data_IF_168528426101
#
_entry.id   IF_168528426101
#
_cell.length_a   1.000
_cell.length_b   1.000
_cell.length_c   1.000
_cell.angle_alpha   90.00
_cell.angle_beta   90.00
_cell.angle_gamma   90.00
#
_symmetry.space_group_name_H-M   'P 1'
#
loop_
_entity.id
_entity.type
_entity.pdbx_description
1 polymer ?
#
# COMPACT_ATOMS: atom_id res chain seq x y z
N UNK A 1 15.56 5.58 18.54
CA UNK A 1 14.85 4.84 16.97
C UNK A 1 13.88 6.41 16.42
N UNK A 2 14.69 6.87 15.77
CA UNK A 2 13.68 8.12 15.35
C UNK A 2 12.59 7.84 14.70
N UNK A 3 11.58 8.13 15.19
CA UNK A 3 10.24 8.45 14.26
C UNK A 3 10.18 9.43 13.04
N UNK A 4 10.39 8.65 12.07
CA UNK A 4 11.16 9.70 10.98
C UNK A 4 9.23 10.62 10.82
N UNK A 5 9.19 11.41 10.91
CA UNK A 5 8.16 12.31 10.52
C UNK A 5 7.81 12.62 9.01
N UNK A 6 8.30 11.49 7.89
CA UNK A 6 7.53 11.45 7.13
C UNK A 6 5.98 11.60 6.94
N UNK A 7 5.39 12.79 6.87
CA UNK A 7 3.98 13.10 6.35
C UNK A 7 3.74 12.91 4.74
N UNK A 8 4.24 11.45 4.74
CA UNK A 8 3.38 10.73 3.47
C UNK A 8 2.15 10.33 3.15
N UNK A 9 1.25 11.22 2.87
CA UNK A 9 0.23 10.90 2.50
C UNK A 9 0.07 9.67 1.62
N UNK A 10 -0.65 8.83 2.19
CA UNK A 10 -0.62 7.23 1.72
C UNK A 10 -1.98 7.02 0.78
N UNK A 11 -1.99 6.22 -0.50
CA UNK A 11 -3.09 5.64 -0.78
C UNK A 11 -3.53 5.09 0.26
N UNK A 12 -5.10 4.64 0.47
CA UNK A 12 -5.89 3.87 1.59
C UNK A 12 -7.07 3.16 0.48
N UNK A 13 -7.07 1.96 1.43
CA UNK A 13 -8.70 1.11 0.80
C UNK A 13 -9.63 1.89 1.11
N UNK A 14 -10.37 1.93 -0.55
CA UNK A 14 -11.46 2.51 -0.94
C UNK A 14 -12.75 2.19 0.20
N UNK A 15 -12.67 0.82 1.00
CA UNK A 15 -13.63 0.49 2.01
C UNK A 15 -13.60 0.64 3.61
N UNK A 16 -12.00 0.70 3.86
CA UNK A 16 -12.17 0.81 4.87
C UNK A 16 -11.32 2.23 5.90
N UNK A 17 -10.19 2.34 4.61
CA UNK A 17 -9.54 3.67 4.53
C UNK A 17 -8.04 3.61 5.46
N UNK A 18 -7.85 2.27 5.82
CA UNK A 18 -6.64 1.84 6.19
C UNK A 18 -5.04 2.41 5.10
N UNK A 19 -4.01 2.34 5.24
CA UNK A 19 -2.70 2.13 4.15
C UNK A 19 -2.24 1.08 4.65
N UNK A 20 -2.76 -0.21 5.33
CA UNK A 20 -1.70 -1.06 5.08
C UNK A 20 -2.78 -2.26 3.78
N UNK A 21 -1.54 -2.86 3.15
CA UNK A 21 -2.10 -3.08 1.68
C UNK A 21 -1.24 -3.94 1.44
N UNK A 22 -1.16 -5.13 1.12
CA UNK A 22 -0.28 -6.37 0.55
C UNK A 22 -0.81 -6.74 -0.64
N UNK A 23 0.45 -7.51 -1.45
CA UNK A 23 0.36 -8.20 -2.77
C UNK A 23 0.73 -9.34 -2.27
N UNK A 24 0.82 -10.70 -3.04
CA UNK A 24 0.91 -12.22 -3.38
C UNK A 24 1.83 -12.10 -4.49
N UNK A 25 3.25 -12.17 -4.39
CA UNK A 25 4.45 -12.16 -5.13
C UNK A 25 4.98 -13.67 -4.91
N UNK A 26 5.12 -14.52 -5.73
CA UNK A 26 5.55 -16.06 -5.50
C UNK A 26 4.92 -16.67 -4.65
N UNK A 27 3.91 -16.62 -4.24
CA UNK A 27 2.78 -17.14 -3.19
C UNK A 27 3.06 -16.75 -1.67
N UNK A 28 4.11 -15.74 -1.66
CA UNK A 28 4.46 -15.01 -0.75
C UNK A 28 3.75 -13.79 -0.19
N UNK A 29 3.30 -13.29 0.89
CA UNK A 29 2.59 -11.99 1.03
C UNK A 29 3.55 -10.78 1.60
N UNK A 30 3.51 -10.21 0.70
CA UNK A 30 4.47 -8.84 0.84
C UNK A 30 3.79 -7.47 1.32
N UNK A 31 3.83 -7.12 2.19
CA UNK A 31 2.93 -5.95 2.92
C UNK A 31 3.62 -4.44 2.14
N UNK A 32 2.59 -3.43 1.63
CA UNK A 32 3.09 -2.47 0.72
C UNK A 32 2.39 -1.08 1.73
N UNK A 33 3.34 0.12 1.24
CA UNK A 33 2.75 1.39 1.22
C UNK A 33 3.24 1.72 0.08
N UNK A 34 1.86 2.69 -0.80
CA UNK A 34 2.04 3.34 -1.92
C UNK A 34 1.71 5.16 -1.76
N UNK A 35 2.25 5.57 -2.43
CA UNK A 35 2.29 7.09 -1.84
C UNK A 35 1.12 7.32 -2.81
N UNK A 36 0.99 8.87 -2.76
CA UNK A 36 -0.13 9.75 -4.06
C UNK A 36 0.50 9.52 -5.40
N UNK A 37 1.60 9.70 -5.67
CA UNK A 37 2.45 9.64 -6.75
C UNK A 37 1.95 8.09 -7.18
N UNK A 38 1.57 6.82 -6.64
CA UNK A 38 1.16 5.45 -6.65
C UNK A 38 2.87 4.59 -6.79
N UNK A 39 3.24 5.28 -6.01
CA UNK A 39 4.93 4.36 -6.22
C UNK A 39 4.55 3.67 -4.58
N UNK A 40 5.42 2.96 -4.69
CA UNK A 40 5.83 1.55 -3.65
C UNK A 40 6.82 2.32 -2.61
N UNK A 41 6.58 2.45 -1.66
CA UNK A 41 7.82 3.39 -0.93
C UNK A 41 8.34 2.80 0.51
N UNK A 42 7.40 1.63 0.98
CA UNK A 42 8.00 0.58 1.77
C UNK A 42 7.50 -0.85 1.44
N UNK A 43 8.16 -2.03 1.89
CA UNK A 43 8.34 -2.97 1.43
C UNK A 43 8.66 -4.09 2.82
N UNK A 44 7.38 -4.79 2.99
CA UNK A 44 7.76 -6.21 4.54
C UNK A 44 7.39 -7.57 4.14
N UNK A 45 8.22 -8.57 3.63
CA UNK A 45 9.92 -8.18 3.71
C UNK A 45 10.70 -7.08 3.02
N UNK A 46 11.67 -6.99 3.19
CA UNK A 46 12.31 -6.11 2.18
C UNK A 46 12.11 -6.72 0.78
N UNK A 47 11.58 -6.03 0.01
CA UNK A 47 11.23 -6.39 -1.72
C UNK A 47 12.05 -5.38 -2.64
N UNK A 48 12.18 -5.62 -3.94
CA UNK A 48 12.50 -4.27 -4.82
C UNK A 48 11.33 -3.95 -5.04
N UNK A 49 10.70 -2.83 -5.03
CA UNK A 49 9.72 -1.86 -5.57
C UNK A 49 9.04 -2.21 -7.39
N UNK A 50 10.11 -2.14 -7.83
CA UNK A 50 9.96 -2.52 -9.05
C UNK A 50 9.19 -3.85 -9.34
N UNK A 51 9.50 -4.92 -8.69
CA UNK A 51 8.54 -5.96 -9.32
C UNK A 51 7.30 -6.73 -8.48
N UNK A 52 6.74 -5.34 -8.07
CA UNK A 52 5.58 -5.19 -7.30
C UNK A 52 4.43 -5.02 -8.62
N UNK A 53 3.77 -5.96 -8.41
CA UNK A 53 2.53 -5.48 -9.46
C UNK A 53 1.69 -5.00 -8.96
N UNK A 54 0.88 -3.46 -9.12
CA UNK A 54 0.17 -2.59 -8.43
C UNK A 54 -1.48 -3.16 -9.25
N UNK A 55 -1.56 -4.25 -10.28
CA UNK A 55 -3.40 -4.48 -10.37
C UNK A 55 -3.43 -5.10 -9.79
N UNK A 56 -3.10 -6.15 -8.58
CA UNK A 56 -3.50 -7.26 -7.65
C UNK A 56 -3.33 -6.79 -6.39
N UNK A 57 -4.00 -5.81 -6.06
CA UNK A 57 -3.67 -4.77 -4.68
C UNK A 57 -4.51 -5.75 -3.45
N UNK A 58 -4.19 -6.23 -2.09
CA UNK A 58 -5.27 -6.44 -1.23
C UNK A 58 -5.20 -5.73 0.40
N UNK A 59 -6.13 -5.78 0.77
CA UNK A 59 -6.34 -4.65 1.78
C UNK A 59 -5.97 -5.42 2.71
N UNK A 60 -4.77 -4.91 4.14
CA UNK A 60 -5.03 -6.17 5.11
C UNK A 60 -6.32 -5.97 6.20
N UNK A 61 -6.96 -5.22 6.07
CA UNK A 61 -7.89 -4.83 7.46
C UNK A 61 -9.59 -5.44 6.66
N UNK A 62 -10.10 -5.09 5.83
CA UNK A 62 -10.99 -6.01 4.91
C UNK A 62 -10.97 -6.46 3.90
N UNK A 63 -9.72 -6.87 3.51
CA UNK A 63 -9.69 -7.86 2.24
C UNK A 63 -9.97 -7.11 0.80
N UNK A 64 -10.57 -6.35 0.65
CA UNK A 64 -10.50 -5.44 -0.48
C UNK A 64 -9.66 -6.28 -1.15
N UNK A 65 -9.79 -6.30 -2.57
CA UNK A 65 -8.58 -6.35 -3.84
C UNK A 65 -9.22 -5.53 -4.87
N UNK A 66 -8.20 -4.85 -5.25
CA UNK A 66 -8.03 -4.45 -6.69
C UNK A 66 -6.58 -3.30 -6.80
N UNK A 67 -6.69 -2.64 -7.97
CA UNK A 67 -5.28 -2.14 -8.61
C UNK A 67 -5.15 -0.81 -7.73
N UNK A 68 -4.31 -0.43 -8.38
CA UNK A 68 -3.72 0.88 -7.42
C UNK A 68 -4.40 2.35 -7.74
N UNK A 69 -5.43 2.40 -8.90
CA UNK A 69 -6.33 3.42 -9.34
C UNK A 69 -7.39 3.65 -8.65
N UNK A 70 -7.79 2.32 -7.58
CA UNK A 70 -8.94 2.25 -7.00
C UNK A 70 -8.68 2.61 -5.39
N UNK A 71 -7.17 2.61 -5.14
CA UNK A 71 -7.35 3.84 -3.78
C UNK A 71 -7.03 4.92 -3.61
N UNK A 72 -7.72 5.57 -2.33
CA UNK A 72 -8.19 6.73 -2.37
C UNK A 72 -7.28 7.67 -1.77
N UNK A 73 -6.98 9.13 -2.02
CA UNK A 73 -6.62 9.88 -0.96
C UNK A 73 -7.07 10.77 -0.25
N UNK A 74 -7.03 10.35 1.29
CA UNK A 74 -7.32 10.05 2.11
C UNK A 74 -7.08 11.63 3.35
N UNK A 75 -7.96 13.09 2.83
CA UNK A 75 -7.74 14.19 3.67
C UNK A 75 -8.63 14.66 4.50
N UNK A 76 -7.64 13.78 5.90
CA UNK A 76 -8.43 14.29 7.03
C UNK A 76 -8.39 15.87 6.86
N UNK A 77 -9.17 16.40 6.62
CA UNK A 77 -9.10 18.39 6.60
C UNK A 77 -9.54 18.48 8.44
#
# INVERSE_FOLDING_TARGET
MSRGKHSNRFLVCPQCGISNLFVILHNNQVNIKINWEKEVVMTVPDTNPDSIDLQNIHCLGCSWEGSVNKLVKYFIG
#
